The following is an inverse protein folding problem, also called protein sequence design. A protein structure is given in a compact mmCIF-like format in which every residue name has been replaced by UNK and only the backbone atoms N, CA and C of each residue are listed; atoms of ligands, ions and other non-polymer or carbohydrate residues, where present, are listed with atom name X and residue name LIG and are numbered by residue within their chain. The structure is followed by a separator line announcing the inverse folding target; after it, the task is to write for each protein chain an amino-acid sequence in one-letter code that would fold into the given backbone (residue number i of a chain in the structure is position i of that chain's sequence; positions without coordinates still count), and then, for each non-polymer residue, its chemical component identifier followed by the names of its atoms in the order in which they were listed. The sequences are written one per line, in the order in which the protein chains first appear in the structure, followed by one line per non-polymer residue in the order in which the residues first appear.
data_IF_009063786550
#
_entry.id   IF_009063786550
#
_cell.length_a   1.000
_cell.length_b   1.000
_cell.length_c   1.000
_cell.angle_alpha   90.00
_cell.angle_beta   90.00
_cell.angle_gamma   90.00
#
_symmetry.space_group_name_H-M   'P 1'
#
loop_
_entity.id
_entity.type
_entity.pdbx_description
1 polymer ?
#
# COMPACT_ATOMS: atom_id res chain seq x y z
N UNK A 1 32.35 -24.57 5.12
CA UNK A 1 31.89 -23.76 4.22
C UNK A 1 30.57 -22.83 5.75
N UNK A 2 31.38 -21.47 5.74
CA UNK A 2 30.80 -20.39 6.77
C UNK A 2 29.78 -20.20 5.72
N UNK A 3 28.16 -19.91 6.51
CA UNK A 3 27.02 -19.76 6.26
C UNK A 3 27.40 -17.82 5.94
N UNK A 4 26.39 -16.96 5.10
CA UNK A 4 26.57 -15.72 4.88
C UNK A 4 26.02 -15.26 6.61
N UNK A 5 27.25 -14.43 6.69
CA UNK A 5 26.92 -13.66 8.14
C UNK A 5 25.71 -13.17 8.42
N UNK A 6 24.84 -13.49 9.57
CA UNK A 6 23.55 -12.19 9.63
C UNK A 6 24.11 -10.87 9.55
N UNK A 7 23.33 -9.97 8.28
CA UNK A 7 23.55 -8.43 7.94
C UNK A 7 23.04 -7.83 9.31
N UNK A 8 24.49 -7.22 10.09
CA UNK A 8 24.15 -6.30 11.45
C UNK A 8 22.84 -5.48 11.34
N UNK A 9 21.78 -5.70 12.47
CA UNK A 9 20.64 -5.05 12.32
C UNK A 9 21.04 -2.90 12.26
N UNK A 10 20.78 -2.48 11.22
CA UNK A 10 21.44 -1.18 10.98
C UNK A 10 20.57 0.26 11.88
N UNK A 11 20.16 -0.22 13.00
CA UNK A 11 19.43 0.29 14.53
C UNK A 11 20.54 -0.30 15.55
N UNK A 12 21.77 -0.90 15.57
CA UNK A 12 22.67 -1.12 16.38
C UNK A 12 24.12 -1.09 16.03
N UNK A 13 24.55 -0.44 14.99
CA UNK A 13 25.93 -0.23 14.45
C UNK A 13 26.08 1.48 13.99
N UNK A 14 25.26 2.98 14.31
CA UNK A 14 25.65 3.84 13.91
C UNK A 14 25.22 4.85 14.88
N UNK A 15 24.45 4.85 15.68
CA UNK A 15 23.74 5.98 16.52
C UNK A 15 24.18 5.54 18.24
N UNK A 16 24.87 5.14 19.10
CA UNK A 16 25.35 4.69 20.02
C UNK A 16 25.58 5.72 20.79
N UNK A 17 25.79 6.88 20.61
CA UNK A 17 25.81 7.96 21.28
C UNK A 17 24.23 8.42 21.94
N UNK A 18 24.08 8.20 23.25
CA UNK A 18 22.61 8.31 23.79
C UNK A 18 22.53 10.15 23.48
N UNK A 19 21.39 10.61 22.84
CA UNK A 19 21.15 11.89 22.41
C UNK A 19 21.37 12.65 23.90
N UNK A 20 22.03 13.60 23.95
CA UNK A 20 22.19 14.58 24.60
C UNK A 20 20.65 15.28 25.39
N UNK A 21 20.60 15.48 26.73
CA UNK A 21 19.88 16.10 26.90
C UNK A 21 18.84 17.34 26.48
N UNK A 22 19.64 18.34 25.95
CA UNK A 22 19.07 19.16 25.28
C UNK A 22 18.26 18.65 23.98
N UNK A 23 18.94 17.76 22.89
CA UNK A 23 18.15 17.34 21.73
C UNK A 23 16.79 16.72 22.09
N UNK A 24 17.16 16.23 23.68
CA UNK A 24 15.30 15.70 24.24
C UNK A 24 14.82 16.27 24.44
N UNK A 25 15.03 17.88 24.81
CA UNK A 25 14.09 18.73 25.40
C UNK A 25 13.43 19.28 23.98
N UNK A 26 14.33 19.96 23.28
CA UNK A 26 13.96 20.23 21.72
C UNK A 26 13.33 19.42 20.45
N UNK A 27 13.44 17.95 20.79
CA UNK A 27 12.30 17.47 20.23
C UNK A 27 11.18 17.56 19.69
N UNK A 28 10.52 18.00 20.29
CA UNK A 28 9.08 18.36 19.73
C UNK A 28 8.91 19.86 19.22
N UNK A 29 9.77 20.64 19.30
CA UNK A 29 10.09 21.49 18.56
C UNK A 29 11.20 21.56 17.10
N UNK A 30 12.30 20.76 17.29
CA UNK A 30 12.39 19.59 16.15
C UNK A 30 11.61 19.83 14.99
N UNK A 31 10.69 18.70 15.67
CA UNK A 31 9.97 17.96 14.81
C UNK A 31 8.41 18.86 14.15
N UNK A 32 8.55 19.57 15.18
CA UNK A 32 7.25 20.31 14.77
C UNK A 32 8.09 21.75 13.41
N UNK A 33 9.38 22.22 13.64
CA UNK A 33 9.58 23.20 12.35
C UNK A 33 9.70 22.14 11.01
N UNK A 34 10.54 20.87 11.55
CA UNK A 34 10.70 20.14 10.30
C UNK A 34 9.25 19.93 9.70
N UNK A 35 7.46 19.12 9.90
CA UNK A 35 6.62 19.21 10.20
C UNK A 35 5.99 20.68 9.30
N UNK A 36 6.09 21.95 9.18
CA UNK A 36 5.86 22.92 9.01
C UNK A 36 6.62 23.32 7.66
N UNK A 37 7.62 22.94 7.62
CA UNK A 37 8.54 23.40 6.53
C UNK A 37 7.85 21.73 5.14
N UNK A 38 8.05 20.90 5.84
CA UNK A 38 7.50 20.14 4.77
C UNK A 38 6.00 20.28 4.55
N UNK A 39 5.07 20.74 5.38
CA UNK A 39 3.80 21.48 4.91
C UNK A 39 4.07 22.61 3.81
N UNK A 40 4.39 23.29 3.92
CA UNK A 40 5.05 24.91 3.43
C UNK A 40 4.87 24.49 2.48
N UNK A 41 6.14 23.36 1.91
CA UNK A 41 6.50 22.47 0.05
C UNK A 41 5.22 22.19 -0.51
N UNK A 42 4.56 21.18 0.83
CA UNK A 42 3.16 20.41 -0.40
C UNK A 42 2.31 21.79 -0.40
N UNK A 43 1.70 22.45 0.58
CA UNK A 43 0.94 23.60 0.22
C UNK A 43 1.64 24.41 -1.11
N UNK A 44 2.69 24.75 -0.98
CA UNK A 44 3.72 25.45 -1.96
C UNK A 44 3.18 24.55 -3.57
N UNK A 45 3.49 23.12 -3.61
CA UNK A 45 3.29 22.42 -4.73
C UNK A 45 1.70 22.57 -5.16
N UNK A 46 0.87 22.22 -4.20
CA UNK A 46 -0.59 22.14 -4.30
C UNK A 46 -1.13 23.98 -4.65
N UNK A 47 -0.23 24.79 -4.72
CA UNK A 47 -0.53 26.33 -5.02
C UNK A 47 -0.24 26.30 -6.30
N UNK A 48 0.40 25.80 -6.92
CA UNK A 48 1.08 25.62 -8.42
C UNK A 48 0.35 25.26 -9.00
N UNK A 49 -0.41 23.54 -8.46
CA UNK A 49 -1.26 23.08 -9.25
C UNK A 49 -2.53 23.75 -9.49
N UNK A 50 -2.84 24.39 -8.34
CA UNK A 50 -4.35 25.11 -8.07
C UNK A 50 -4.41 26.29 -9.35
N UNK A 51 -3.00 26.93 -9.48
CA UNK A 51 -2.31 28.33 -10.27
C UNK A 51 -2.97 28.20 -11.11
N UNK A 52 -2.79 27.15 -12.17
CA UNK A 52 -3.28 27.10 -13.50
C UNK A 52 -4.49 27.06 -13.83
N UNK A 53 -5.33 26.54 -12.26
CA UNK A 53 -7.18 26.60 -13.00
C UNK A 53 -7.48 27.97 -12.85
N UNK A 54 -6.76 29.02 -11.63
CA UNK A 54 -7.16 29.94 -10.89
C UNK A 54 -7.06 30.80 -11.74
N UNK A 55 -6.03 30.80 -12.65
CA UNK A 55 -5.51 31.47 -13.80
C UNK A 55 -6.32 31.36 -14.90
N UNK A 56 -7.26 30.38 -15.52
CA UNK A 56 -8.59 30.50 -16.22
C UNK A 56 -9.49 30.98 -15.83
N UNK A 57 -9.52 31.09 -14.17
CA UNK A 57 -11.24 31.37 -13.76
C UNK A 57 -11.08 33.25 -13.47
N UNK A 58 -9.44 33.48 -13.23
CA UNK A 58 -9.83 35.09 -12.72
C UNK A 58 -9.07 35.83 -14.06
N UNK A 59 -8.24 35.27 -14.82
CA UNK A 59 -7.90 36.31 -15.48
C UNK A 59 -8.69 36.48 -16.81
N UNK A 60 -8.68 37.45 -17.56
CA UNK A 60 -9.40 38.08 -18.49
C UNK A 60 -9.64 36.98 -19.77
N UNK A 61 -10.58 36.81 -20.32
CA UNK A 61 -10.05 36.05 -21.43
C UNK A 61 -8.95 36.71 -22.51
N UNK A 62 -8.62 37.78 -22.31
CA UNK A 62 -7.41 38.59 -23.83
C UNK A 62 -5.87 37.55 -23.07
N UNK A 63 -6.13 37.71 -21.73
CA UNK A 63 -4.62 37.18 -21.38
C UNK A 63 -4.47 35.56 -21.68
N UNK A 64 -5.57 35.04 -22.02
CA UNK A 64 -5.52 33.69 -22.19
C UNK A 64 -5.85 33.24 -23.63
N UNK A 65 -4.47 33.75 -24.51
CA UNK A 65 -4.27 33.64 -25.85
C UNK A 65 -3.87 32.22 -26.19
N UNK A 66 -2.91 30.98 -25.90
CA UNK A 66 -3.58 30.03 -26.25
C UNK A 66 -5.11 29.16 -26.62
N UNK A 67 -5.92 29.90 -25.58
CA UNK A 67 -7.29 28.88 -25.20
C UNK A 67 -8.41 29.88 -26.40
N UNK A 68 -7.83 31.39 -26.77
CA UNK A 68 -8.61 32.66 -27.67
C UNK A 68 -8.25 31.50 -29.15
N UNK A 69 -6.78 31.36 -29.00
CA UNK A 69 -6.19 30.85 -30.30
C UNK A 69 -6.86 29.21 -31.16
N UNK A 70 -7.19 28.35 -29.97
CA UNK A 70 -7.69 27.30 -29.72
C UNK A 70 -8.94 27.72 -30.69
N UNK A 71 -10.11 28.52 -30.16
CA UNK A 71 -11.39 28.68 -30.61
C UNK A 71 -10.99 29.52 -31.72
N UNK A 72 -10.22 30.23 -32.39
CA UNK A 72 -10.43 30.87 -33.52
C UNK A 72 -9.93 30.12 -34.78
N UNK A 73 -8.36 29.13 -34.40
CA UNK A 73 -7.82 28.41 -35.54
C UNK A 73 -7.27 26.85 -34.78
N UNK A 74 -8.24 26.11 -34.69
CA UNK A 74 -7.86 25.08 -33.88
C UNK A 74 -6.60 23.90 -34.56
N UNK A 75 -6.18 24.30 -35.79
CA UNK A 75 -5.29 23.39 -36.18
C UNK A 75 -4.11 23.23 -36.01
N UNK A 76 -3.29 24.84 -36.29
CA UNK A 76 -1.95 24.89 -35.11
C UNK A 76 -2.03 24.68 -33.83
N UNK A 77 -2.92 24.85 -32.85
CA UNK A 77 -2.92 24.96 -31.73
C UNK A 77 -2.96 23.59 -30.97
N UNK A 78 -3.86 23.13 -31.77
CA UNK A 78 -4.04 21.29 -31.66
C UNK A 78 -2.71 20.89 -32.01
N UNK A 79 -1.85 21.00 -32.81
CA UNK A 79 -0.14 20.31 -33.11
C UNK A 79 0.60 20.37 -31.77
N UNK A 80 0.21 22.16 -31.49
CA UNK A 80 1.27 22.35 -29.95
C UNK A 80 0.59 21.76 -28.90
N UNK A 81 -0.64 21.80 -28.84
CA UNK A 81 -1.29 20.87 -27.41
C UNK A 81 -0.80 19.13 -27.86
N UNK A 82 -0.91 18.62 -29.06
CA UNK A 82 -0.31 17.09 -28.93
C UNK A 82 1.11 17.01 -28.62
N UNK A 83 2.18 17.62 -28.25
CA UNK A 83 3.02 17.67 -28.19
C UNK A 83 3.23 18.20 -26.92
N UNK A 84 3.25 18.73 -26.02
CA UNK A 84 2.91 19.39 -25.00
C UNK A 84 1.97 18.70 -24.04
N UNK A 85 0.33 18.32 -24.46
CA UNK A 85 -0.38 17.46 -23.38
C UNK A 85 -0.20 16.09 -22.70
N UNK A 86 0.96 15.24 -23.72
CA UNK A 86 1.48 14.09 -22.59
C UNK A 86 2.68 14.51 -21.68
N UNK A 87 3.45 15.70 -21.80
CA UNK A 87 4.29 16.04 -20.84
C UNK A 87 3.52 16.32 -19.57
N UNK A 88 2.47 17.52 -19.69
CA UNK A 88 1.53 18.08 -18.32
C UNK A 88 1.11 17.05 -17.73
N UNK A 89 0.62 15.75 -19.06
CA UNK A 89 -0.20 14.74 -18.37
C UNK A 89 0.72 14.11 -17.36
N UNK A 90 2.05 13.57 -17.60
CA UNK A 90 2.73 13.25 -17.15
C UNK A 90 3.21 13.88 -15.83
N UNK A 91 3.49 14.90 -15.74
CA UNK A 91 4.01 16.18 -14.47
C UNK A 91 2.75 16.13 -13.84
N UNK A 92 1.89 16.46 -14.33
CA UNK A 92 0.14 16.30 -13.56
C UNK A 92 -0.15 15.25 -12.40
N UNK A 93 0.12 14.04 -13.40
CA UNK A 93 -0.52 12.47 -12.86
C UNK A 93 0.53 12.16 -11.80
N UNK A 94 1.19 11.74 -12.62
CA UNK A 94 2.55 10.56 -11.85
C UNK A 94 3.03 10.88 -11.27
N UNK A 95 3.91 12.84 -11.73
CA UNK A 95 4.96 13.38 -10.72
C UNK A 95 4.41 13.60 -9.56
N UNK A 96 2.96 14.48 -10.08
CA UNK A 96 2.24 14.76 -8.58
C UNK A 96 2.07 13.35 -7.93
N UNK A 97 1.93 12.27 -7.75
CA UNK A 97 1.38 11.49 -7.06
C UNK A 97 2.64 10.54 -6.56
N UNK A 98 3.48 10.96 -7.13
CA UNK A 98 5.35 10.42 -6.08
C UNK A 98 5.30 11.62 -5.03
N UNK A 99 5.50 13.00 -6.17
CA UNK A 99 5.97 14.36 -5.04
C UNK A 99 5.30 14.14 -3.67
N UNK A 100 3.35 13.84 -3.92
CA UNK A 100 2.54 13.92 -2.94
C UNK A 100 2.80 12.83 -1.44
N UNK A 101 3.19 11.62 -2.25
CA UNK A 101 3.97 10.37 -1.52
C UNK A 101 4.92 10.66 -0.62
N UNK A 102 5.97 11.71 -1.37
CA UNK A 102 7.39 11.96 -0.59
C UNK A 102 6.43 13.03 0.69
N UNK A 103 6.25 14.10 0.19
CA UNK A 103 6.06 15.12 1.10
C UNK A 103 4.99 14.99 2.12
N UNK A 104 3.72 14.30 1.71
CA UNK A 104 2.42 14.51 2.88
C UNK A 104 3.07 13.94 3.93
N UNK A 105 3.20 12.51 3.23
CA UNK A 105 3.96 11.19 4.61
C UNK A 105 4.86 12.07 5.79
N UNK A 106 5.84 12.88 5.25
CA UNK A 106 6.84 13.28 5.76
C UNK A 106 6.52 14.16 6.97
N UNK A 107 5.26 15.65 6.63
CA UNK A 107 4.91 16.44 7.15
C UNK A 107 4.02 15.70 8.83
N UNK A 108 3.25 14.59 7.75
CA UNK A 108 2.09 14.02 8.99
C UNK A 108 2.91 13.31 9.82
N UNK A 109 4.39 12.58 9.41
CA UNK A 109 5.17 11.81 10.27
C UNK A 109 5.67 12.81 11.79
N UNK A 110 6.37 13.92 10.92
CA UNK A 110 6.59 15.08 12.09
C UNK A 110 6.04 15.74 12.66
N UNK A 111 4.55 15.74 12.33
CA UNK A 111 3.51 16.19 13.71
C UNK A 111 3.17 14.62 14.15
N UNK A 112 3.05 13.90 14.19
CA UNK A 112 2.85 12.34 15.01
C UNK A 112 4.08 12.45 15.96
N UNK A 113 5.43 12.85 15.40
CA UNK A 113 6.67 12.93 16.19
C UNK A 113 6.08 13.71 17.33
N UNK A 114 5.75 15.30 17.13
CA UNK A 114 5.89 15.84 17.32
C UNK A 114 4.92 16.22 18.67
N UNK A 115 3.47 15.62 18.72
CA UNK A 115 2.71 14.88 19.49
C UNK A 115 2.99 14.10 20.19
N UNK A 116 4.09 13.45 20.07
CA UNK A 116 4.43 11.80 20.52
C UNK A 116 5.20 12.10 21.50
N UNK A 117 6.69 13.31 21.33
CA UNK A 117 7.07 14.16 22.35
C UNK A 117 7.00 14.63 23.57
N UNK A 118 5.46 15.40 23.26
CA UNK A 118 5.00 16.00 24.20
C UNK A 118 4.37 15.15 25.63
N UNK A 119 4.35 13.84 24.93
CA UNK A 119 3.75 12.38 26.17
C UNK A 119 4.20 12.04 27.01
N UNK A 120 4.07 12.42 28.58
CA UNK A 120 5.40 11.51 29.29
C UNK A 120 5.78 10.25 29.01
N UNK A 121 5.08 9.68 28.29
CA UNK A 121 5.27 7.87 28.25
C UNK A 121 6.39 7.49 27.35
N UNK A 122 6.50 8.81 26.70
CA UNK A 122 7.32 9.06 25.54
C UNK A 122 9.21 9.30 25.71
N UNK A 123 8.99 10.43 26.79
CA UNK A 123 10.26 10.58 27.21
C UNK A 123 11.47 9.93 26.99
N UNK A 124 11.30 9.05 27.31
CA UNK A 124 12.55 8.03 27.54
C UNK A 124 13.06 7.33 25.75
N UNK A 125 12.08 7.63 24.73
CA UNK A 125 11.84 7.25 23.65
C UNK A 125 13.12 7.85 23.11
N UNK A 126 14.29 7.43 21.68
CA UNK A 126 15.58 7.88 21.19
C UNK A 126 14.71 8.88 20.09
N UNK A 127 15.69 9.59 19.66
CA UNK A 127 15.49 10.47 18.27
C UNK A 127 15.02 9.54 17.07
N UNK A 128 13.92 9.92 16.00
CA UNK A 128 13.93 8.93 14.98
C UNK A 128 15.34 9.40 14.02
N UNK A 129 15.37 8.15 13.63
CA UNK A 129 16.83 7.92 12.75
C UNK A 129 16.47 8.22 11.73
N UNK A 130 17.55 8.18 10.64
CA UNK A 130 17.42 8.08 9.31
C UNK A 130 18.05 6.98 8.65
N UNK A 131 17.65 5.83 8.30
CA UNK A 131 18.11 4.86 7.06
C UNK A 131 17.89 5.14 5.88
N UNK A 132 19.68 4.14 5.22
CA UNK A 132 19.91 4.47 3.64
C UNK A 132 19.34 3.18 3.17
N UNK A 133 18.44 3.38 2.00
CA UNK A 133 18.15 2.37 1.31
C UNK A 133 19.09 2.25 0.18
N UNK A 134 19.12 0.99 0.43
CA UNK A 134 20.14 0.38 -1.18
C UNK A 134 19.99 1.22 -1.73
N UNK A 135 21.83 1.11 -2.85
CA UNK A 135 22.05 1.97 -3.71
C UNK A 135 21.52 1.44 -5.05
N UNK A 136 20.40 2.44 -5.97
CA UNK A 136 19.88 1.66 -7.35
C UNK A 136 18.18 1.48 -6.73
N UNK A 137 17.97 1.60 -5.62
CA UNK A 137 16.34 1.51 -5.00
C UNK A 137 15.52 2.48 -5.04
N UNK A 138 15.81 3.63 -5.56
CA UNK A 138 15.10 4.83 -5.05
C UNK A 138 15.49 5.73 -6.69
N UNK A 139 14.42 6.65 -6.72
CA UNK A 139 14.54 8.04 -7.85
C UNK A 139 15.26 9.13 -7.38
N UNK A 140 16.50 9.55 -8.57
CA UNK A 140 17.24 10.45 -9.26
C UNK A 140 18.42 10.23 -10.27
N UNK A 141 19.20 11.01 -10.66
CA UNK A 141 20.35 10.69 -10.88
C UNK A 141 21.04 9.63 -9.98
N UNK A 142 21.89 8.45 -10.82
CA UNK A 142 22.86 7.36 -9.88
C UNK A 142 23.27 8.30 -8.74
N UNK A 143 22.61 8.13 -7.39
CA UNK A 143 23.20 8.83 -6.03
C UNK A 143 24.40 7.57 -6.00
N UNK A 144 25.36 7.92 -5.85
CA UNK A 144 26.75 7.39 -5.58
C UNK A 144 26.44 6.44 -4.30
N UNK A 145 25.40 6.85 -3.05
CA UNK A 145 25.12 6.32 -2.07
C UNK A 145 23.33 6.40 -1.97
N UNK A 146 23.13 5.34 -0.38
CA UNK A 146 22.17 4.92 -0.52
C UNK A 146 21.05 6.27 0.11
N UNK A 147 20.03 5.97 -0.47
CA UNK A 147 18.82 7.61 0.08
C UNK A 147 18.39 7.25 1.05
N UNK A 148 18.80 8.54 1.89
CA UNK A 148 18.24 8.72 3.38
C UNK A 148 16.58 9.13 3.56
N UNK A 149 16.18 7.63 4.21
CA UNK A 149 14.59 7.91 4.25
C UNK A 149 14.96 8.37 6.48
N UNK A 150 14.87 9.77 6.37
CA UNK A 150 14.46 10.45 7.34
C UNK A 150 13.39 10.04 7.89
N UNK A 151 12.98 9.78 9.77
CA UNK A 151 11.77 10.13 10.37
C UNK A 151 11.31 8.86 10.50
N UNK A 152 12.28 7.49 10.56
CA UNK A 152 11.80 6.44 10.58
C UNK A 152 11.18 6.21 12.47
N UNK A 153 10.56 5.61 12.03
CA UNK A 153 9.15 5.02 13.26
C UNK A 153 10.39 4.31 14.31
N UNK A 154 10.34 4.68 15.84
CA UNK A 154 10.88 3.92 16.81
C UNK A 154 9.94 2.68 17.25
N UNK A 155 8.30 2.92 17.56
CA UNK A 155 7.58 2.86 17.78
C UNK A 155 6.37 2.77 16.77
N UNK A 156 6.06 1.22 16.34
CA UNK A 156 5.25 0.73 15.40
C UNK A 156 3.92 1.33 15.72
N UNK A 157 2.97 2.23 14.70
CA UNK A 157 1.68 2.09 14.67
C UNK A 157 1.16 1.77 13.72
N UNK A 158 -0.37 1.12 13.84
CA UNK A 158 -1.08 1.60 12.49
C UNK A 158 -1.13 2.54 11.65
N UNK A 159 -0.91 3.89 12.00
CA UNK A 159 -0.51 5.03 11.21
C UNK A 159 0.58 5.41 11.19
N UNK A 160 1.80 5.05 11.38
CA UNK A 160 2.96 5.30 11.39
C UNK A 160 3.39 4.03 9.84
N UNK A 161 3.13 2.88 9.92
CA UNK A 161 3.07 1.99 9.09
C UNK A 161 2.17 2.41 7.94
N UNK A 162 1.19 3.00 8.04
CA UNK A 162 0.35 3.66 6.83
C UNK A 162 1.30 4.67 6.24
N UNK A 163 1.66 5.64 6.92
CA UNK A 163 2.67 6.85 6.68
C UNK A 163 3.94 6.46 5.80
N UNK A 164 4.73 5.41 6.68
CA UNK A 164 6.01 5.30 5.62
C UNK A 164 5.56 4.20 4.58
N UNK A 165 4.45 3.93 4.01
CA UNK A 165 4.22 2.99 2.74
C UNK A 165 3.46 4.11 1.50
N UNK A 166 3.39 5.24 2.33
CA UNK A 166 3.12 6.10 1.64
C UNK A 166 4.18 6.88 0.89
N UNK A 167 5.15 7.18 1.95
CA UNK A 167 6.52 7.64 2.04
C UNK A 167 7.24 6.52 0.83
N UNK A 168 7.47 4.92 1.27
CA UNK A 168 8.34 3.99 0.49
C UNK A 168 7.61 4.54 -0.61
N UNK A 169 6.21 4.61 -1.29
CA UNK A 169 6.01 5.09 -2.78
C UNK A 169 6.38 6.32 -3.36
N UNK A 170 6.42 7.16 -2.43
CA UNK A 170 7.26 8.54 -2.87
C UNK A 170 8.76 8.46 -3.94
N UNK A 171 9.43 7.23 -2.72
CA UNK A 171 10.57 7.22 -3.15
C UNK A 171 11.12 5.71 -3.98
N UNK A 172 10.11 5.32 -4.39
CA UNK A 172 10.36 4.03 -5.16
C UNK A 172 9.22 3.55 -6.11
N UNK A 173 9.78 4.17 -7.30
CA UNK A 173 8.75 4.21 -8.96
C UNK A 173 8.77 2.79 -8.67
N UNK A 174 7.20 2.28 -8.83
CA UNK A 174 6.60 1.28 -9.20
C UNK A 174 5.95 1.72 -10.42
N UNK A 175 6.02 1.13 -11.68
CA UNK A 175 5.43 1.54 -13.03
C UNK A 175 4.21 0.77 -13.37
N UNK A 176 3.88 -0.31 -11.84
CA UNK A 176 2.80 -0.67 -11.52
C UNK A 176 1.78 0.78 -11.02
N UNK A 177 2.21 1.78 -10.47
CA UNK A 177 1.23 3.06 -9.63
C UNK A 177 1.48 4.06 -10.71
N UNK A 178 2.86 4.18 -11.31
CA UNK A 178 2.41 5.11 -12.37
C UNK A 178 1.58 5.12 -13.74
N UNK A 179 1.13 4.04 -14.10
CA UNK A 179 0.20 3.98 -14.91
C UNK A 179 -0.94 4.43 -14.43
N UNK A 180 -1.91 4.07 -13.49
CA UNK A 180 -2.54 4.36 -12.58
C UNK A 180 -3.26 5.83 -12.39
N UNK A 181 -1.84 6.48 -12.36
CA UNK A 181 -1.90 8.27 -11.76
C UNK A 181 -2.09 8.79 -12.85
N UNK A 182 -1.38 8.64 -14.56
CA UNK A 182 -1.63 8.75 -16.04
C UNK A 182 -3.42 9.71 -15.68
N UNK A 183 -4.51 8.42 -15.60
CA UNK A 183 -5.84 9.37 -15.69
C UNK A 183 -6.07 10.58 -14.32
N UNK A 184 -5.02 10.38 -13.48
CA UNK A 184 -5.09 11.51 -12.60
C UNK A 184 -4.53 13.30 -13.27
N UNK A 185 -3.57 12.92 -14.21
CA UNK A 185 -2.95 13.78 -15.15
C UNK A 185 -3.69 14.56 -15.63
N UNK A 186 -4.78 13.58 -16.95
CA UNK A 186 -5.48 14.14 -17.60
C UNK A 186 -6.95 14.51 -17.20
N UNK A 187 -7.06 14.52 -16.30
CA UNK A 187 -8.18 14.80 -14.90
C UNK A 187 -7.60 16.06 -15.14
N UNK A 188 -6.50 16.43 -14.22
CA UNK A 188 -6.14 17.82 -14.28
C UNK A 188 -6.10 18.70 -15.81
N UNK A 189 -5.65 18.32 -16.44
CA UNK A 189 -5.56 19.17 -17.80
C UNK A 189 -6.85 19.13 -18.05
N UNK A 190 -8.45 18.39 -18.22
CA UNK A 190 -9.28 18.60 -18.52
C UNK A 190 -10.00 19.64 -17.46
N UNK A 191 -9.56 19.80 -16.13
CA UNK A 191 -9.71 20.19 -15.41
C UNK A 191 -9.50 21.67 -15.32
N UNK A 192 -8.34 21.84 -15.87
CA UNK A 192 -7.73 23.31 -15.56
C UNK A 192 -8.04 24.18 -17.26
N UNK A 193 -8.03 23.36 -18.74
CA UNK A 193 -8.57 24.02 -19.44
C UNK A 193 -9.95 24.22 -19.04
N UNK A 194 -10.86 23.26 -18.57
CA UNK A 194 -12.46 23.71 -18.74
C UNK A 194 -12.40 24.85 -17.44
N UNK A 195 -11.84 25.11 -16.59
CA UNK A 195 -11.23 26.21 -15.73
C UNK A 195 -11.83 27.31 -16.55
N UNK A 196 -10.90 27.64 -18.09
CA UNK A 196 -10.45 28.93 -19.08
C UNK A 196 -11.80 29.54 -18.94
N UNK A 197 -11.98 30.98 -19.15
CA UNK A 197 -13.03 31.68 -19.38
C UNK A 197 -13.25 31.81 -20.68
N UNK A 198 -11.86 31.79 -21.75
CA UNK A 198 -11.98 32.06 -23.02
C UNK A 198 -12.67 30.90 -23.81
N UNK A 199 -12.89 29.55 -23.11
CA UNK A 199 -13.46 28.87 -23.83
C UNK A 199 -14.98 28.92 -23.61
N UNK A 200 -16.33 28.79 -24.86
CA UNK A 200 -17.13 28.34 -24.75
C UNK A 200 -17.83 27.50 -23.50
N UNK A 201 -18.69 27.84 -23.06
CA UNK A 201 -19.65 27.63 -22.00
C UNK A 201 -19.33 26.13 -21.57
N UNK A 202 -20.03 25.48 -22.93
CA UNK A 202 -20.14 24.52 -22.90
C UNK A 202 -19.31 23.03 -23.18
N UNK A 203 -18.17 24.03 -23.61
CA UNK A 203 -16.73 23.33 -23.69
C UNK A 203 -16.23 23.09 -21.89
N UNK A 204 -16.36 24.40 -21.41
CA UNK A 204 -15.96 24.29 -20.11
C UNK A 204 -16.41 23.48 -19.45
N UNK A 205 -17.67 23.20 -19.06
CA UNK A 205 -18.80 22.01 -18.45
C UNK A 205 -18.46 21.11 -18.86
N UNK A 206 -18.26 20.56 -20.40
CA UNK A 206 -17.72 19.05 -20.91
C UNK A 206 -16.57 18.68 -20.43
N UNK A 207 -15.77 19.41 -20.11
CA UNK A 207 -14.20 19.39 -19.78
C UNK A 207 -14.17 18.84 -18.51
N UNK A 208 -14.60 19.87 -17.40
CA UNK A 208 -14.79 19.51 -16.11
C UNK A 208 -15.61 18.04 -15.95
N UNK A 209 -16.81 17.98 -15.94
CA UNK A 209 -17.99 16.92 -16.38
C UNK A 209 -16.65 15.91 -16.77
N UNK A 210 -15.97 15.50 -17.65
CA UNK A 210 -15.12 14.89 -18.20
C UNK A 210 -13.84 14.36 -17.44
N UNK A 211 -13.65 15.21 -16.71
CA UNK A 211 -12.46 15.09 -15.39
C UNK A 211 -12.88 14.39 -14.52
N UNK A 212 -14.03 14.17 -14.31
CA UNK A 212 -14.64 13.76 -12.62
C UNK A 212 -14.69 11.95 -12.82
N UNK A 213 -14.71 10.96 -14.38
CA UNK A 213 -14.68 10.02 -14.39
C UNK A 213 -13.04 9.46 -14.35
N UNK A 214 -12.09 10.20 -14.44
CA UNK A 214 -10.68 10.14 -15.08
C UNK A 214 -9.69 10.03 -13.34
N UNK A 215 -10.18 11.15 -12.73
CA UNK A 215 -9.98 11.47 -11.34
C UNK A 215 -10.09 10.22 -10.02
N UNK A 216 -11.37 10.07 -10.11
CA UNK A 216 -12.34 8.78 -9.31
C UNK A 216 -11.39 7.77 -9.97
N UNK A 217 -11.14 7.00 -11.63
CA UNK A 217 -10.21 5.89 -11.75
C UNK A 217 -9.35 6.14 -11.26
N UNK A 218 -8.40 6.78 -11.81
CA UNK A 218 -7.36 7.17 -10.72
C UNK A 218 -7.03 6.51 -9.39
N UNK A 219 -7.67 7.31 -8.74
CA UNK A 219 -7.90 7.22 -7.11
C UNK A 219 -8.28 5.64 -6.53
N UNK A 220 -8.89 4.77 -7.63
CA UNK A 220 -9.70 3.69 -7.38
C UNK A 220 -8.24 2.65 -7.96
N UNK A 221 -7.86 2.86 -8.93
CA UNK A 221 -6.55 2.37 -9.50
C UNK A 221 -5.16 2.35 -8.59
N UNK A 222 -4.96 3.74 -7.83
CA UNK A 222 -3.97 3.59 -7.42
C UNK A 222 -4.18 2.92 -6.24
N UNK A 223 -5.33 3.16 -5.20
CA UNK A 223 -5.62 2.49 -4.27
C UNK A 223 -5.59 1.16 -4.78
N UNK A 224 -5.91 0.42 -5.48
CA UNK A 224 -6.03 -0.97 -5.80
C UNK A 224 -4.45 -1.53 -5.74
N UNK A 225 -3.51 -0.64 -6.71
CA UNK A 225 -2.32 -0.72 -6.95
C UNK A 225 -1.81 -0.98 -5.76
N UNK A 226 -1.86 -0.17 -4.99
CA UNK A 226 -1.14 0.42 -3.25
C UNK A 226 -1.54 -1.45 -2.45
N UNK A 227 -2.60 -1.65 -2.25
CA UNK A 227 -3.23 -2.58 -1.49
C UNK A 227 -2.50 -3.74 -2.06
N UNK A 228 -2.79 -3.68 -3.35
CA UNK A 228 -1.62 -4.95 -4.03
C UNK A 228 -0.19 -5.11 -3.55
N UNK A 229 0.54 -4.16 -3.66
CA UNK A 229 1.79 -3.61 -3.17
C UNK A 229 2.39 -4.29 -1.76
N UNK A 230 1.63 -3.99 -0.77
CA UNK A 230 1.37 -3.78 0.75
C UNK A 230 1.03 -5.32 1.12
N UNK A 231 -0.37 -5.65 0.37
CA UNK A 231 -0.99 -6.84 0.91
C UNK A 231 -0.46 -8.15 0.10
N UNK A 232 -0.45 -8.11 -0.59
CA UNK A 232 0.54 -9.49 -1.51
C UNK A 232 1.83 -9.47 -0.97
N UNK A 233 3.09 -8.73 -0.36
CA UNK A 233 4.39 -8.55 0.07
C UNK A 233 3.93 -9.04 1.60
N UNK A 234 2.61 -8.61 2.67
CA UNK A 234 2.45 -9.45 3.95
C UNK A 234 2.23 -10.80 3.56
N UNK A 235 1.50 -10.85 2.90
CA UNK A 235 1.02 -12.55 2.42
C UNK A 235 2.01 -13.66 1.76
N UNK A 236 3.03 -12.86 1.14
CA UNK A 236 4.62 -13.72 0.65
C UNK A 236 5.40 -13.79 1.98
N UNK A 237 5.30 -12.74 2.95
CA UNK A 237 6.39 -12.57 4.17
C UNK A 237 5.31 -13.93 4.50
N UNK A 238 4.33 -14.00 5.10
CA UNK A 238 3.88 -14.46 6.10
C UNK A 238 3.92 -15.82 5.70
N UNK A 239 3.61 -16.46 4.35
CA UNK A 239 4.10 -17.96 3.62
C UNK A 239 5.47 -17.90 3.87
N UNK A 240 6.18 -17.14 3.79
CA UNK A 240 7.90 -17.42 3.92
C UNK A 240 8.32 -17.93 5.41
N UNK A 241 7.69 -17.01 6.13
CA UNK A 241 7.81 -17.73 7.65
C UNK A 241 6.91 -18.77 8.30
N UNK A 242 5.70 -18.88 7.63
CA UNK A 242 5.30 -20.12 7.57
C UNK A 242 6.22 -21.32 7.39
N UNK A 243 6.74 -21.30 5.75
CA UNK A 243 7.96 -22.55 5.22
C UNK A 243 8.66 -21.99 5.95
N UNK A 244 9.49 -21.08 7.07
CA UNK A 244 10.64 -21.22 7.59
C UNK A 244 10.27 -21.73 9.30
N UNK A 245 9.36 -21.43 9.99
CA UNK A 245 8.84 -22.21 11.17
C UNK A 245 8.75 -23.47 10.80
N UNK A 246 8.17 -23.92 9.52
CA UNK A 246 7.49 -25.41 9.12
C UNK A 246 8.49 -26.13 8.61
N UNK A 247 9.91 -25.41 8.33
CA UNK A 247 10.94 -25.60 6.87
C UNK A 247 11.68 -27.30 7.72
N UNK A 248 11.87 -27.10 8.90
CA UNK A 248 12.16 -27.98 9.49
C UNK A 248 11.44 -29.60 9.43
N UNK A 249 9.87 -29.20 9.48
CA UNK A 249 8.75 -30.26 9.68
C UNK A 249 8.26 -30.67 7.76
N UNK A 250 8.91 -29.84 6.86
CA UNK A 250 8.70 -29.81 5.35
C UNK A 250 10.04 -30.30 4.77
N UNK A 251 11.15 -30.41 5.21
CA UNK A 251 12.78 -30.42 4.89
C UNK A 251 12.65 -32.45 5.38
N UNK A 252 11.94 -33.10 5.97
CA UNK A 252 11.94 -34.25 6.53
C UNK A 252 10.16 -34.77 6.13
N UNK A 253 10.15 -34.55 4.74
CA UNK A 253 8.92 -35.42 4.54
C UNK A 253 9.32 -36.13 2.75
N UNK A 254 10.49 -37.20 2.78
CA UNK A 254 10.91 -37.63 1.14
C UNK A 254 9.60 -38.16 0.34
N UNK A 255 8.48 -37.76 0.74
CA UNK A 255 6.99 -38.20 0.14
C UNK A 255 6.81 -37.08 -0.52
N UNK A 256 7.22 -35.86 -0.61
CA UNK A 256 7.03 -34.57 -1.50
C UNK A 256 7.73 -33.83 -2.26
N UNK A 257 9.04 -35.12 -2.85
CA UNK A 257 9.80 -35.08 -3.74
C UNK A 257 8.85 -35.12 -5.31
N UNK A 258 8.69 -34.14 -5.69
CA UNK A 258 8.14 -34.37 -7.15
C UNK A 258 8.59 -35.29 -8.17
N UNK A 259 8.79 -36.53 -7.63
CA UNK A 259 9.25 -37.49 -8.44
C UNK A 259 8.51 -37.36 -10.05
N UNK A 260 8.87 -37.00 -10.77
CA UNK A 260 8.19 -37.52 -12.40
C UNK A 260 8.04 -39.24 -11.87
N UNK A 261 6.92 -39.41 -12.60
CA UNK A 261 6.94 -41.16 -12.43
C UNK A 261 7.90 -41.63 -13.25
N UNK A 262 8.56 -42.55 -12.75
CA UNK A 262 9.33 -43.04 -13.33
C UNK A 262 9.21 -44.35 -13.98
N UNK A 263 8.33 -45.43 -13.46
CA UNK A 263 7.84 -46.46 -14.52
C UNK A 263 6.48 -46.34 -15.13
N UNK A 264 5.82 -46.86 -16.10
CA UNK A 264 4.75 -47.10 -16.56
C UNK A 264 3.68 -47.25 -15.43
N UNK A 265 3.63 -48.05 -14.90
CA UNK A 265 2.86 -48.71 -13.83
C UNK A 265 2.27 -47.49 -13.05
N UNK A 266 3.47 -46.77 -12.58
CA UNK A 266 3.24 -45.66 -11.58
C UNK A 266 2.45 -44.21 -12.22
N UNK A 267 2.59 -44.40 -13.54
CA UNK A 267 2.03 -43.71 -14.48
C UNK A 267 0.18 -43.79 -14.78
N UNK A 268 0.30 -45.38 -14.88
CA UNK A 268 -1.00 -46.12 -14.77
C UNK A 268 -2.20 -45.60 -13.32
N UNK A 269 -1.66 -46.20 -12.85
CA UNK A 269 -1.86 -45.37 -11.49
C UNK A 269 -2.83 -44.23 -10.74
N UNK A 270 -1.66 -43.14 -11.22
CA UNK A 270 -1.63 -41.56 -11.31
C UNK A 270 -2.88 -41.66 -12.17
N UNK A 271 -3.04 -41.98 -13.15
CA UNK A 271 -3.95 -41.68 -14.50
C UNK A 271 -5.12 -42.43 -14.09
N UNK A 272 -5.34 -43.46 -13.23
CA UNK A 272 -6.42 -44.07 -13.02
C UNK A 272 -7.11 -43.18 -11.35
N UNK A 273 -6.36 -43.04 -10.27
CA UNK A 273 -6.55 -41.92 -9.92
C UNK A 273 -7.48 -40.23 -10.00
N UNK A 274 -6.29 -40.01 -10.74
CA UNK A 274 -6.61 -38.85 -12.08
C UNK A 274 -8.05 -38.87 -12.38
N UNK A 275 -8.75 -39.99 -12.96
CA UNK A 275 -10.23 -40.09 -13.52
C UNK A 275 -10.66 -40.70 -12.50
N UNK A 276 -11.13 -41.28 -11.35
CA UNK A 276 -11.88 -41.37 -10.59
C UNK A 276 -12.22 -39.67 -9.58
N UNK A 277 -11.02 -39.22 -9.68
CA UNK A 277 -11.08 -37.87 -9.27
C UNK A 277 -11.76 -36.98 -9.94
N UNK A 278 -11.85 -36.92 -11.38
CA UNK A 278 -12.51 -35.90 -12.24
C UNK A 278 -14.18 -36.60 -12.14
N UNK A 279 -14.35 -37.90 -12.24
CA UNK A 279 -15.83 -38.49 -12.14
C UNK A 279 -16.18 -38.20 -10.82
N UNK A 280 -15.49 -38.03 -9.89
CA UNK A 280 -16.03 -37.55 -8.14
C UNK A 280 -16.34 -35.71 -8.71
N UNK A 281 -15.58 -35.76 -9.15
CA UNK A 281 -15.65 -33.85 -9.51
C UNK A 281 -16.98 -33.48 -10.57
N UNK A 282 -17.15 -34.18 -11.23
CA UNK A 282 -18.69 -34.49 -12.40
C UNK A 282 -19.75 -34.41 -11.45
N UNK A 283 -19.50 -35.54 -10.58
CA UNK A 283 -20.56 -35.79 -9.71
C UNK A 283 -21.09 -34.60 -8.71
N UNK A 284 -19.56 -33.90 -8.46
CA UNK A 284 -20.18 -32.72 -7.80
C UNK A 284 -21.12 -31.37 -8.29
N UNK A 285 -20.29 -31.22 -9.43
CA UNK A 285 -20.63 -30.13 -10.82
C UNK A 285 -22.14 -30.54 -11.54
N UNK A 286 -22.47 -32.24 -11.45
CA UNK A 286 -24.37 -32.10 -11.71
C UNK A 286 -25.12 -32.16 -10.70
N UNK A 287 -24.58 -31.63 -9.82
CA UNK A 287 -25.78 -31.51 -8.22
C UNK A 287 -26.84 -30.72 -8.47
N UNK A 288 -27.87 -31.22 -8.80
CA UNK A 288 -28.91 -30.49 -8.61
C UNK A 288 -29.47 -29.48 -7.54
N UNK A 289 -30.26 -28.01 -7.59
CA UNK A 289 -29.88 -27.04 -6.36
C UNK A 289 -30.72 -27.56 -5.29
N UNK A 290 -31.62 -28.78 -5.26
CA UNK A 290 -32.15 -29.60 -4.20
C UNK A 290 -31.33 -30.14 -3.27
N UNK A 291 -30.13 -31.36 -4.04
CA UNK A 291 -29.30 -31.95 -3.43
C UNK A 291 -28.05 -30.67 -2.81
N UNK A 292 -27.40 -30.21 -3.55
CA UNK A 292 -26.66 -28.84 -3.06
C UNK A 292 -27.29 -28.37 -1.95
N UNK A 293 -28.62 -28.03 -1.40
CA UNK A 293 -29.84 -27.78 -0.32
C UNK A 293 -29.45 -28.62 0.58
N UNK A 294 -29.58 -29.36 0.51
CA UNK A 294 -30.16 -31.28 1.63
C UNK A 294 -27.84 -31.12 2.04
N UNK A 295 -26.91 -30.95 1.44
CA UNK A 295 -26.27 -31.22 1.65
C UNK A 295 -25.27 -30.17 2.49
N UNK A 296 -25.47 -28.69 2.36
CA UNK A 296 -25.56 -27.65 2.95
C UNK A 296 -26.26 -27.97 4.54
N UNK A 297 -27.28 -28.46 4.26
CA UNK A 297 -27.68 -28.32 5.84
C UNK A 297 -27.44 -29.66 6.46
N UNK A 298 -26.67 -30.96 6.00
CA UNK A 298 -25.75 -31.90 6.59
C UNK A 298 -24.65 -31.65 7.19
N UNK A 299 -24.50 -30.74 6.45
CA UNK A 299 -23.04 -30.04 7.11
C UNK A 299 -23.25 -28.91 8.49
N UNK A 300 -24.23 -28.77 8.11
CA UNK A 300 -24.80 -27.74 9.33
C UNK A 300 -25.01 -27.84 10.26
N UNK A 301 -25.93 -29.87 10.17
CA UNK A 301 -26.05 -30.35 11.38
C UNK A 301 -25.18 -30.71 12.08
N UNK A 302 -24.75 -31.21 11.44
CA UNK A 302 -22.93 -32.12 11.52
C UNK A 302 -22.23 -31.30 12.18
N UNK A 303 -22.17 -29.31 12.09
CA UNK A 303 -21.61 -29.05 12.55
C UNK A 303 -22.08 -28.32 13.92
N UNK A 304 -23.50 -28.26 13.79
CA UNK A 304 -24.24 -27.98 15.38
C UNK A 304 -24.03 -29.22 16.24
N UNK A 305 -23.60 -30.42 16.15
CA UNK A 305 -23.64 -31.45 16.64
C UNK A 305 -22.55 -31.58 17.33
N UNK A 306 -21.48 -31.35 16.70
CA UNK A 306 -19.41 -30.95 16.69
C UNK A 306 -19.96 -30.15 18.21
N UNK A 307 -20.13 -28.71 17.69
CA UNK A 307 -20.44 -27.65 19.08
C UNK A 307 -21.51 -27.72 20.40
N UNK A 308 -22.04 -29.13 19.83
CA UNK A 308 -23.08 -29.65 21.52
C UNK A 308 -22.49 -29.90 22.23
N UNK A 309 -21.07 -31.12 21.11
CA UNK A 309 -20.58 -32.07 21.87
C UNK A 309 -19.42 -31.43 22.86
N UNK A 310 -18.63 -30.41 22.25
CA UNK A 310 -17.80 -29.67 22.49
C UNK A 310 -18.71 -28.83 23.74
N UNK A 311 -19.61 -28.24 23.94
CA UNK A 311 -19.89 -27.75 25.17
C UNK A 311 -20.51 -28.86 26.17
N UNK A 312 -20.88 -29.69 25.80
CA UNK A 312 -21.19 -30.85 27.22
C UNK A 312 -19.64 -31.30 27.55
N UNK A 313 -18.77 -31.16 26.91
CA UNK A 313 -17.31 -31.75 26.88
C UNK A 313 -16.95 -30.29 28.20
N UNK A 314 -17.10 -29.25 27.80
CA UNK A 314 -16.77 -28.08 28.97
C UNK A 314 -17.34 -28.29 29.87
N UNK A 315 -18.66 -28.14 29.73
CA UNK A 315 -19.44 -28.31 31.42
C UNK A 315 -19.04 -29.47 32.05
N UNK A 316 -18.67 -30.67 31.68
CA UNK A 316 -17.58 -32.30 32.00
C UNK A 316 -16.64 -31.77 32.95
N UNK A 317 -15.63 -30.64 32.34
CA UNK A 317 -14.63 -30.36 32.92
C UNK A 317 -14.51 -29.39 34.24
N UNK A 318 -15.53 -28.45 33.68
CA UNK A 318 -15.89 -27.22 34.54
C UNK A 318 -16.87 -28.21 36.60
N UNK A 319 -17.49 -29.35 35.98
CA UNK A 319 -17.53 -29.77 36.89
C UNK A 319 -16.52 -30.25 37.71
N UNK A 320 -15.76 -31.30 37.58
CA UNK A 320 -14.52 -31.93 37.56
C UNK A 320 -13.65 -31.34 38.62
N UNK A 321 -13.73 -29.58 38.05
CA UNK A 321 -12.73 -28.66 38.71
C UNK A 321 -13.18 -28.18 39.95
N UNK A 322 -14.69 -28.15 40.01
CA UNK A 322 -15.32 -27.48 41.45
C UNK A 322 -15.60 -28.74 42.30
N UNK A 323 -15.62 -29.95 41.70
CA UNK A 323 -15.42 -31.15 42.75
C UNK A 323 -14.13 -31.84 43.25
N UNK A 324 -12.77 -31.44 42.73
CA UNK A 324 -11.53 -31.90 43.04
C UNK A 324 -10.57 -30.37 43.92
N UNK A 325 -11.76 -29.31 44.10
CA UNK A 325 -11.31 -28.02 45.00
C UNK A 325 -10.78 -29.10 46.28
N UNK A 326 -9.83 -29.29 46.50
CA UNK A 326 -9.49 -29.90 47.62
C UNK A 326 -9.81 -29.28 49.01
N UNK A 327 -10.62 -30.02 50.07
CA UNK A 327 -10.70 -28.83 51.10
C UNK A 327 -9.17 -28.67 51.70
N UNK A 328 -9.37 -27.48 51.89
CA UNK A 328 -8.16 -26.85 52.18
C UNK A 328 -8.02 -27.03 54.01
N UNK A 329 -7.33 -27.82 54.62
CA UNK A 329 -7.23 -28.05 55.69
C UNK A 329 -6.68 -26.28 56.43
N UNK A 330 -7.61 -25.93 57.18
CA UNK A 330 -6.69 -25.03 58.44
C UNK A 330 -6.98 -23.80 58.25
#
# INVERSE_FOLDING_TARGET
MTGPAPAPDPRTSRDATPPGTAALLLRPVGYLAIGLVWTAIGLFVVGLYLAVAAYGLFEPPADQEPWAELVASPGAVLGRLAVLAPIVVVLAGPVAWYLSCAIWPLAALSFVYAGRALRPSYRGDRLSFTSHAAPGTTLGPPVPGPVAMSLQPQRRSRLTDTLMRFYACGWNLDLRELWPAVPAGIAWVLASTGASTALPSGWRVGLVVAAVPFALWSVVALRRAWTWRFHRERARLAARRRLERHGDQYRIDPRVVRTRPQSPEHRAGVEAERAEARVAQDRLTSLTSDEIGERREAVLRARREREARAAREARKAARRDRRGGTPSDR
#
